data_IF_237538832161
#
_entry.id   IF_237538832161
#
_cell.length_a   1.000
_cell.length_b   1.000
_cell.length_c   1.000
_cell.angle_alpha   90.00
_cell.angle_beta   90.00
_cell.angle_gamma   90.00
#
_symmetry.space_group_name_H-M   'P 1'
#
loop_
_entity.id
_entity.type
_entity.pdbx_description
1 polymer ?
#
# COMPACT_ATOMS: atom_id res chain seq x y z
N UNK A 1 -6.84 -9.84 -7.03
CA UNK A 1 -5.26 -9.89 -6.79
C UNK A 1 -4.84 -10.28 -5.22
N UNK A 2 -4.24 -11.26 -5.04
CA UNK A 2 -4.19 -11.18 -3.22
C UNK A 2 -3.33 -10.56 -3.08
N UNK A 3 -1.62 -9.87 -3.48
CA UNK A 3 -1.01 -9.58 -3.05
C UNK A 3 -0.17 -8.77 -4.30
N UNK A 4 0.62 -8.19 -4.30
CA UNK A 4 1.13 -7.28 -5.34
C UNK A 4 3.22 -7.06 -4.87
N UNK A 5 3.80 -7.24 -5.69
CA UNK A 5 4.70 -6.69 -5.81
C UNK A 5 5.55 -5.65 -6.54
N UNK A 6 6.46 -5.11 -5.16
CA UNK A 6 6.86 -3.74 -5.56
C UNK A 6 8.56 -3.49 -5.87
N UNK A 7 9.12 -2.78 -6.63
CA UNK A 7 11.05 -3.48 -7.13
C UNK A 7 11.44 -1.54 -6.64
N UNK A 8 10.97 -0.78 -7.64
CA UNK A 8 11.52 1.00 -7.82
C UNK A 8 11.53 1.58 -6.57
N UNK A 9 10.22 1.57 -6.14
CA UNK A 9 9.78 1.78 -4.92
C UNK A 9 10.89 1.92 -3.96
N UNK A 10 10.95 0.68 -3.23
CA UNK A 10 11.74 0.12 -2.65
C UNK A 10 13.34 0.45 -3.20
N UNK A 11 13.82 0.37 -4.33
CA UNK A 11 15.32 0.60 -4.88
C UNK A 11 15.50 2.21 -4.34
N UNK A 12 14.58 2.92 -5.02
CA UNK A 12 14.70 4.48 -4.28
C UNK A 12 14.90 5.12 -3.28
N UNK A 13 13.69 4.57 -2.13
CA UNK A 13 13.85 4.37 -0.96
C UNK A 13 15.18 3.92 -0.36
N UNK A 14 15.64 2.89 -0.69
CA UNK A 14 16.82 2.28 -0.22
C UNK A 14 18.08 3.63 -0.31
N UNK A 15 17.99 4.08 -1.85
CA UNK A 15 19.09 4.96 -2.46
C UNK A 15 18.96 6.05 -1.80
N UNK A 16 17.95 6.86 -1.40
CA UNK A 16 17.92 8.08 -0.87
C UNK A 16 18.20 7.96 0.95
N UNK A 17 17.59 6.81 1.28
CA UNK A 17 17.60 6.82 2.71
C UNK A 17 18.68 5.59 3.69
N UNK A 18 19.46 4.87 2.64
CA UNK A 18 20.24 4.02 2.95
C UNK A 18 19.72 2.62 3.30
N UNK A 19 20.02 1.99 4.44
CA UNK A 19 19.34 0.30 4.60
C UNK A 19 18.25 0.83 5.37
N UNK A 20 17.81 1.94 6.35
CA UNK A 20 16.55 2.71 6.82
C UNK A 20 15.49 2.55 5.81
N UNK A 21 15.81 2.96 4.24
CA UNK A 21 14.99 3.01 3.40
C UNK A 21 13.81 2.45 2.88
N UNK A 22 13.91 0.88 3.51
CA UNK A 22 13.29 -0.34 3.10
C UNK A 22 11.85 0.08 4.24
N UNK A 23 12.47 0.09 5.24
CA UNK A 23 11.71 0.09 6.08
C UNK A 23 10.90 1.15 6.36
N UNK A 24 11.42 2.37 6.10
CA UNK A 24 10.90 3.94 5.78
C UNK A 24 9.56 3.47 4.83
N UNK A 25 10.32 3.21 3.88
CA UNK A 25 8.90 2.98 2.47
C UNK A 25 7.75 1.97 2.76
N UNK A 26 8.53 0.84 3.80
CA UNK A 26 7.30 -0.38 4.01
C UNK A 26 6.03 0.33 5.29
N UNK A 27 6.53 0.91 5.49
CA UNK A 27 6.10 2.18 6.95
C UNK A 27 5.35 3.19 6.09
N UNK A 28 5.92 3.82 5.14
CA UNK A 28 4.96 4.85 4.57
C UNK A 28 3.69 3.80 3.59
N UNK A 29 3.46 2.98 2.92
CA UNK A 29 3.02 2.47 1.95
C UNK A 29 1.41 1.77 3.02
N UNK A 30 2.07 1.04 4.23
CA UNK A 30 1.38 0.44 5.18
C UNK A 30 0.55 1.83 5.81
N UNK A 31 0.64 2.49 6.02
CA UNK A 31 0.21 3.71 6.12
C UNK A 31 -0.85 4.36 5.53
N UNK A 32 -0.39 4.59 4.03
CA UNK A 32 -1.61 5.08 3.15
C UNK A 32 -2.51 3.86 2.73
N UNK A 33 -2.15 2.59 2.76
CA UNK A 33 -3.15 1.83 2.44
C UNK A 33 -4.66 1.42 3.70
N UNK A 34 -3.89 2.04 4.93
CA UNK A 34 -4.66 1.83 5.93
C UNK A 34 -5.68 3.01 5.81
N UNK A 35 -5.22 4.29 5.45
CA UNK A 35 -5.67 5.73 5.32
C UNK A 35 -7.16 5.46 4.17
N UNK A 36 -5.90 5.04 2.95
CA UNK A 36 -7.58 5.03 2.03
C UNK A 36 -8.63 3.49 2.30
N UNK A 37 -8.47 2.51 2.81
CA UNK A 37 -8.98 2.00 3.32
C UNK A 37 -10.05 2.35 4.29
N UNK A 38 -9.85 3.86 5.28
CA UNK A 38 -10.49 4.47 5.83
C UNK A 38 -11.53 5.18 5.29
N UNK A 39 -11.10 5.36 3.93
CA UNK A 39 -11.36 6.79 3.56
C UNK A 39 -12.92 6.10 2.42
N UNK A 40 -12.85 4.84 2.32
CA UNK A 40 -13.39 3.98 1.75
C UNK A 40 -14.56 3.28 2.57
N UNK A 41 -14.35 2.95 4.19
CA UNK A 41 -15.16 2.72 4.79
C UNK A 41 -14.61 1.52 5.14
N UNK A 42 -13.63 0.71 4.10
CA UNK A 42 -13.41 -0.80 4.00
C UNK A 42 -12.53 -1.26 5.48
N UNK A 43 -12.89 -2.09 6.07
CA UNK A 43 -12.27 -2.79 7.72
C UNK A 43 -11.30 -3.54 7.16
N UNK A 44 -11.51 -4.10 6.39
CA UNK A 44 -10.84 -5.28 5.82
C UNK A 44 -10.72 -5.85 4.49
N UNK A 45 -9.11 -5.33 3.83
CA UNK A 45 -8.93 -5.94 2.55
C UNK A 45 -9.45 -6.84 1.41
N UNK A 46 -9.95 -8.00 2.15
CA UNK A 46 -10.72 -9.00 1.52
C UNK A 46 -12.18 -8.15 1.21
N UNK A 47 -12.37 -7.35 1.87
CA UNK A 47 -13.64 -6.04 1.31
C UNK A 47 -13.71 -5.29 -0.20
N UNK A 48 -12.06 -5.15 -0.56
CA UNK A 48 -12.59 -3.88 -1.49
C UNK A 48 -12.87 -4.48 -2.75
N UNK A 49 -13.10 -5.71 -3.37
CA UNK A 49 -14.43 -6.22 -4.48
C UNK A 49 -15.73 -5.27 -4.01
N UNK A 50 -16.14 -4.93 -2.77
CA UNK A 50 -17.54 -4.68 -2.60
C UNK A 50 -17.24 -2.85 -2.63
N UNK A 51 -16.26 -2.65 -2.60
CA UNK A 51 -16.01 -1.12 -2.82
C UNK A 51 -15.26 -0.09 -3.69
N UNK A 52 -14.73 -1.13 -4.88
CA UNK A 52 -14.05 -0.62 -5.97
C UNK A 52 -14.63 -1.47 -7.02
N UNK A 53 -15.72 -2.41 -7.09
CA UNK A 53 -16.63 -2.63 -7.94
C UNK A 53 -17.28 -0.94 -8.43
N UNK A 54 -16.58 -0.73 -9.59
CA UNK A 54 -17.64 0.04 -10.52
C UNK A 54 -17.80 -0.69 -11.60
N UNK A 55 -18.15 -1.27 -12.25
CA UNK A 55 -19.13 -2.32 -13.04
C UNK A 55 -20.50 -2.09 -13.20
N UNK A 56 -20.37 -0.67 -13.91
CA UNK A 56 -21.60 -0.15 -14.48
C UNK A 56 -22.61 0.71 -13.27
#
# INVERSE_FOLDING_TARGET
>A
ADFTFLGRTFMYSVAALGARGGDHAISLLKTQLQQVMEQVCCEEVKDFPKFLDSGE
#
